data_IF_382963844726
#
_entry.id   IF_382963844726
#
_cell.length_a   1.000
_cell.length_b   1.000
_cell.length_c   1.000
_cell.angle_alpha   90.00
_cell.angle_beta   90.00
_cell.angle_gamma   90.00
#
_symmetry.space_group_name_H-M   'P 1'
#
loop_
_entity.id
_entity.type
_entity.pdbx_description
1 polymer ?
#
# COMPACT_ATOMS: atom_id res chain seq x y z
N UNK A 1 5.29 7.05 -52.96
CA UNK A 1 4.36 7.94 -51.75
C UNK A 1 3.53 6.94 -50.38
N UNK A 2 4.09 5.37 -50.76
CA UNK A 2 3.02 4.99 -49.68
C UNK A 2 3.82 4.93 -48.41
N UNK A 3 5.17 4.95 -48.00
CA UNK A 3 5.06 5.25 -47.15
C UNK A 3 5.21 6.44 -45.67
N UNK A 4 5.12 7.46 -46.37
CA UNK A 4 4.87 8.42 -45.39
C UNK A 4 3.37 8.47 -44.98
N UNK A 5 2.58 7.72 -45.72
CA UNK A 5 0.97 7.37 -45.22
C UNK A 5 0.97 6.99 -44.23
N UNK A 6 1.80 5.73 -44.11
CA UNK A 6 1.78 4.65 -43.38
C UNK A 6 2.47 5.19 -41.87
N UNK A 7 3.10 5.78 -42.02
CA UNK A 7 3.99 6.39 -40.91
C UNK A 7 3.61 7.25 -39.93
N UNK A 8 2.14 8.30 -40.60
CA UNK A 8 1.92 8.96 -40.33
C UNK A 8 0.61 8.70 -39.40
N UNK A 9 -0.08 7.41 -40.12
CA UNK A 9 -0.93 6.38 -39.67
C UNK A 9 -0.95 5.82 -38.56
N UNK A 10 0.71 5.08 -37.90
CA UNK A 10 0.79 4.86 -37.01
C UNK A 10 1.33 5.75 -35.68
N UNK A 11 1.70 7.06 -36.14
CA UNK A 11 1.83 7.78 -35.38
C UNK A 11 0.60 8.53 -34.38
N UNK A 12 -0.42 8.32 -35.15
CA UNK A 12 -1.51 8.75 -34.97
C UNK A 12 -2.09 7.82 -34.46
N UNK A 13 -2.18 6.50 -34.31
CA UNK A 13 -2.41 5.24 -33.26
C UNK A 13 -1.66 5.34 -32.05
N UNK A 14 -0.43 5.48 -32.33
CA UNK A 14 0.59 5.43 -30.64
C UNK A 14 0.31 6.67 -30.51
N UNK A 15 -0.25 7.73 -30.47
CA UNK A 15 -0.99 8.57 -29.79
C UNK A 15 -1.81 9.17 -28.89
N UNK A 16 -2.93 7.93 -29.88
CA UNK A 16 -4.06 7.80 -29.19
C UNK A 16 -4.19 6.69 -28.00
N UNK A 17 -3.09 5.58 -28.11
CA UNK A 17 -2.82 4.81 -26.76
C UNK A 17 -2.15 5.77 -26.03
N UNK A 18 -1.73 6.20 -25.75
CA UNK A 18 -0.86 6.78 -24.92
C UNK A 18 -1.93 8.27 -23.73
N UNK A 19 -3.04 8.12 -24.50
CA UNK A 19 -4.25 9.08 -23.63
C UNK A 19 -4.51 8.20 -22.62
N UNK A 20 -4.87 6.71 -23.06
CA UNK A 20 -5.93 6.08 -22.14
C UNK A 20 -4.91 5.15 -21.14
N UNK A 21 -3.92 5.13 -20.80
CA UNK A 21 -3.14 4.49 -19.91
C UNK A 21 -3.00 5.06 -18.37
N UNK A 22 -4.60 5.94 -18.01
CA UNK A 22 -4.31 5.97 -16.82
C UNK A 22 -4.89 4.76 -15.94
N UNK A 23 -3.86 3.75 -15.78
CA UNK A 23 -4.41 2.51 -15.16
C UNK A 23 -3.47 3.00 -13.95
N UNK A 24 -4.33 3.31 -12.57
CA UNK A 24 -4.68 2.74 -11.62
C UNK A 24 -3.33 2.21 -10.97
N UNK A 25 -2.15 1.93 -10.24
CA UNK A 25 -1.84 0.49 -10.16
C UNK A 25 -2.63 -0.25 -9.37
N UNK A 26 -2.29 -1.46 -9.32
CA UNK A 26 -2.81 -2.73 -9.22
C UNK A 26 -2.23 -3.30 -7.96
N UNK A 27 -0.97 -2.46 -7.32
CA UNK A 27 -0.14 -2.62 -6.06
C UNK A 27 0.34 -1.10 -5.50
N UNK A 28 1.06 -1.28 -4.31
CA UNK A 28 1.91 0.08 -3.91
C UNK A 28 2.93 -0.31 -5.20
N UNK A 29 3.57 1.21 -5.32
CA UNK A 29 4.96 1.91 -6.29
C UNK A 29 6.25 1.07 -5.60
N UNK A 30 5.83 1.77 -4.21
CA UNK A 30 7.21 1.29 -3.54
C UNK A 30 7.09 0.55 -2.26
N UNK A 31 8.26 -0.29 -2.08
CA UNK A 31 7.67 -1.27 -0.67
C UNK A 31 7.42 -0.29 1.13
N UNK A 32 8.26 0.95 0.55
CA UNK A 32 8.89 1.12 1.93
C UNK A 32 7.73 2.94 2.12
N UNK A 33 7.09 2.69 2.90
CA UNK A 33 5.98 4.28 3.15
C UNK A 33 6.54 5.38 3.38
N UNK A 34 8.47 5.41 3.59
CA UNK A 34 8.94 6.64 3.55
C UNK A 34 9.33 7.11 2.11
N UNK A 35 9.19 6.12 1.04
CA UNK A 35 9.50 6.40 -0.22
C UNK A 35 7.98 6.79 -0.93
N UNK A 36 6.93 6.55 -0.62
CA UNK A 36 5.78 6.97 -1.16
C UNK A 36 6.14 8.40 -1.20
N UNK A 37 6.31 9.68 -0.95
CA UNK A 37 6.85 10.98 -1.07
C UNK A 37 7.76 11.24 -2.49
N UNK A 38 8.14 9.93 -2.87
CA UNK A 38 9.10 9.71 -4.25
C UNK A 38 8.53 9.03 -5.58
N UNK A 39 7.18 8.72 -5.29
CA UNK A 39 6.20 7.91 -5.84
C UNK A 39 6.07 8.75 -7.14
N UNK A 40 6.20 8.52 -8.61
CA UNK A 40 5.50 9.37 -9.58
C UNK A 40 4.11 9.80 -9.96
N UNK A 41 3.54 9.04 -8.55
CA UNK A 41 1.94 8.75 -8.97
C UNK A 41 1.56 9.85 -7.38
N UNK A 42 2.21 9.71 -6.50
CA UNK A 42 2.21 11.10 -5.04
C UNK A 42 2.62 12.50 -5.77
N UNK A 43 2.65 12.95 -7.22
CA UNK A 43 2.66 14.13 -7.66
C UNK A 43 4.08 14.55 -7.30
N UNK A 44 4.67 15.73 -8.44
CA UNK A 44 5.63 16.21 -8.18
C UNK A 44 6.44 16.36 -6.42
N UNK A 45 7.18 15.24 -6.18
CA UNK A 45 8.37 15.21 -5.17
C UNK A 45 7.10 14.72 -3.93
N UNK A 46 6.67 14.31 -4.02
CA UNK A 46 5.15 14.10 -3.25
C UNK A 46 3.79 15.36 -2.85
N UNK A 47 3.74 15.92 -3.77
CA UNK A 47 2.61 16.96 -3.61
C UNK A 47 1.52 16.71 -3.27
N UNK A 48 1.02 15.26 -3.47
CA UNK A 48 -0.06 14.35 -3.38
C UNK A 48 -0.79 14.05 -2.05
N UNK A 49 0.99 14.18 -0.91
CA UNK A 49 0.67 13.61 0.63
C UNK A 49 0.37 14.70 1.17
N UNK A 50 -0.76 14.39 2.07
CA UNK A 50 -1.77 15.85 2.50
C UNK A 50 -1.18 15.89 4.08
N UNK A 51 -0.84 16.62 4.52
CA UNK A 51 -0.24 16.91 6.05
C UNK A 51 -1.29 16.48 6.58
N UNK A 52 -0.80 15.29 7.76
CA UNK A 52 -1.28 14.40 8.79
C UNK A 52 -2.32 13.33 8.67
N UNK A 53 -3.04 12.56 9.23
CA UNK A 53 -3.14 11.33 8.59
C UNK A 53 -4.98 11.30 8.41
N UNK A 54 -5.37 12.49 7.55
CA UNK A 54 -6.36 12.58 7.72
C UNK A 54 -7.68 12.34 8.23
N UNK A 55 -7.70 11.93 9.19
CA UNK A 55 -8.21 11.50 10.19
C UNK A 55 -8.45 9.59 10.02
N UNK A 56 -7.69 9.12 8.99
CA UNK A 56 -7.44 7.55 9.58
C UNK A 56 -6.54 7.37 10.19
N UNK A 57 -6.61 6.28 10.83
CA UNK A 57 -5.38 5.65 11.45
C UNK A 57 -5.69 4.05 11.63
N UNK A 58 -4.43 3.60 12.14
CA UNK A 58 -4.42 1.99 12.36
C UNK A 58 -3.98 2.10 13.57
N UNK A 59 -5.02 0.96 14.31
CA UNK A 59 -5.05 0.33 15.59
C UNK A 59 -4.36 -1.38 15.91
N UNK A 60 -3.87 -1.60 16.96
CA UNK A 60 -3.89 -2.82 17.16
C UNK A 60 -4.83 -3.62 18.27
N UNK A 61 -5.05 -5.25 18.38
CA UNK A 61 -5.67 -5.85 19.45
C UNK A 61 -4.60 -7.15 18.66
N UNK A 62 -4.13 -7.32 20.12
CA UNK A 62 -3.62 -8.84 20.26
C UNK A 62 -5.15 -9.77 20.62
N UNK A 63 -5.15 -10.65 19.98
CA UNK A 63 -6.04 -12.17 19.47
C UNK A 63 -4.90 -13.31 19.34
N UNK A 64 -5.31 -13.35 20.96
CA UNK A 64 -4.69 -15.02 20.97
C UNK A 64 -3.32 -15.09 20.46
N UNK A 65 -3.08 -15.77 19.23
CA UNK A 65 -1.65 -16.69 18.25
C UNK A 65 -1.72 -15.49 17.65
N UNK A 66 -2.52 -14.27 17.17
CA UNK A 66 -2.32 -13.10 15.99
C UNK A 66 -2.15 -11.92 16.75
N UNK A 67 -2.18 -10.58 15.97
CA UNK A 67 -3.04 -9.68 15.72
C UNK A 67 -3.63 -9.47 14.67
N UNK A 68 -4.71 -8.53 15.43
CA UNK A 68 -5.52 -7.66 14.51
C UNK A 68 -5.37 -6.52 14.64
N UNK A 69 -4.99 -5.66 13.35
CA UNK A 69 -4.66 -4.61 12.77
C UNK A 69 -6.00 -3.85 12.33
N UNK A 70 -6.53 -2.55 12.87
CA UNK A 70 -7.74 -2.01 12.01
C UNK A 70 -7.12 -0.74 11.97
N UNK A 71 -7.71 -0.77 10.30
CA UNK A 71 -7.37 0.03 9.54
C UNK A 71 -8.79 1.29 9.43
N UNK A 72 -9.11 2.48 9.68
CA UNK A 72 -10.33 2.99 10.61
C UNK A 72 -10.10 4.51 9.97
N UNK A 73 -11.13 5.00 9.34
CA UNK A 73 -11.21 6.59 8.66
C UNK A 73 -12.75 6.95 8.59
N UNK A 74 -12.68 8.14 7.47
CA UNK A 74 -13.64 8.49 7.43
C UNK A 74 -14.34 8.02 5.88
N UNK A 75 -13.64 7.45 5.03
CA UNK A 75 -14.52 6.77 3.73
C UNK A 75 -13.54 6.26 3.65
N UNK A 76 -14.04 5.40 2.47
CA UNK A 76 -13.66 4.02 1.60
C UNK A 76 -12.25 4.87 1.17
N UNK A 77 -11.28 3.27 1.13
CA UNK A 77 -9.93 3.80 0.63
C UNK A 77 -9.32 3.20 -0.90
N UNK A 78 -9.00 3.42 -1.45
CA UNK A 78 -8.26 2.55 -2.63
C UNK A 78 -6.97 2.35 -3.09
N UNK A 79 -6.34 2.43 -2.52
CA UNK A 79 -4.48 2.10 -2.50
C UNK A 79 -4.59 2.16 -0.68
N UNK A 80 -4.01 1.00 -0.61
CA UNK A 80 -2.67 1.24 0.40
C UNK A 80 -1.67 0.31 0.40
N UNK A 81 -0.36 0.42 1.53
CA UNK A 81 0.83 -0.46 1.46
C UNK A 81 1.01 -0.74 3.16
N UNK A 82 0.94 -1.82 3.82
CA UNK A 82 0.96 -1.77 5.43
C UNK A 82 1.95 -2.76 4.97
N UNK A 83 2.72 -2.53 6.33
CA UNK A 83 3.77 -3.54 6.85
C UNK A 83 3.96 -4.04 8.05
N UNK A 84 4.99 -4.89 8.43
CA UNK A 84 5.67 -4.64 10.49
C UNK A 84 7.07 -5.32 9.70
N UNK A 85 7.77 -3.98 10.60
CA UNK A 85 9.26 -4.21 11.03
C UNK A 85 9.43 -4.43 12.16
N UNK A 86 10.35 -5.19 12.23
CA UNK A 86 11.41 -5.42 13.86
C UNK A 86 12.43 -3.91 14.33
N UNK A 87 12.93 -3.84 15.25
CA UNK A 87 13.98 -3.00 15.75
C UNK A 87 15.09 -3.16 14.60
N UNK A 88 15.17 -3.79 14.29
CA UNK A 88 16.75 -3.66 12.92
C UNK A 88 16.09 -3.28 11.57
N UNK A 89 14.79 -2.56 11.60
CA UNK A 89 14.17 -2.14 9.99
C UNK A 89 13.86 -3.06 9.27
N UNK A 90 14.05 -4.58 9.71
CA UNK A 90 13.58 -5.66 8.54
C UNK A 90 12.16 -5.97 8.63
N UNK A 91 11.29 -6.37 7.78
CA UNK A 91 10.47 -6.62 7.28
C UNK A 91 10.45 -8.50 8.08
N UNK A 92 8.64 -8.46 8.40
CA UNK A 92 9.12 -9.82 9.15
C UNK A 92 7.29 -10.21 9.39
N UNK A 93 7.00 -11.31 9.81
CA UNK A 93 5.76 -12.09 9.89
C UNK A 93 4.68 -12.41 8.67
N UNK A 94 3.41 -12.96 8.88
CA UNK A 94 3.03 -13.02 7.61
C UNK A 94 1.52 -12.30 7.92
N UNK A 95 0.99 -11.35 7.37
CA UNK A 95 -0.40 -11.35 6.86
C UNK A 95 -1.53 -12.77 6.84
N UNK A 96 -2.46 -12.41 6.79
CA UNK A 96 -3.97 -13.17 6.42
C UNK A 96 -4.38 -12.37 5.61
N UNK A 97 -4.19 -12.85 4.10
CA UNK A 97 -5.33 -12.47 3.01
C UNK A 97 -6.94 -13.03 2.85
N UNK A 98 -7.35 -12.66 3.97
CA UNK A 98 -9.09 -12.82 3.47
C UNK A 98 -9.61 -11.98 3.13
N UNK A 99 -9.27 -10.66 2.61
CA UNK A 99 -9.82 -9.92 1.42
C UNK A 99 -9.73 -9.97 0.57
N UNK A 100 -10.54 -9.94 -1.32
CA UNK A 100 -9.67 -10.50 -2.67
C UNK A 100 -9.15 -9.00 -2.79
N UNK A 101 -9.59 -7.61 -2.30
CA UNK A 101 -8.95 -6.38 -2.77
C UNK A 101 -7.38 -5.99 -2.10
N UNK A 102 -7.31 -6.78 -1.15
CA UNK A 102 -5.63 -7.05 -0.91
C UNK A 102 -5.15 -8.05 -1.65
N UNK A 103 -3.90 -8.18 -1.46
CA UNK A 103 -2.68 -8.93 -1.57
C UNK A 103 -1.58 -8.12 -1.20
N UNK A 104 0.07 -9.98 -1.19
CA UNK A 104 1.45 -9.79 -0.96
C UNK A 104 1.89 -8.64 -1.75
N UNK A 105 2.87 -8.03 -1.30
CA UNK A 105 3.45 -7.12 -2.46
C UNK A 105 5.54 -8.18 -1.97
N UNK A 106 5.85 -8.71 -2.66
CA UNK A 106 7.04 -8.91 -2.30
C UNK A 106 8.39 -7.52 -2.10
N UNK A 107 8.71 -7.45 -0.85
CA UNK A 107 9.41 -6.22 -0.66
C UNK A 107 10.54 -6.75 0.21
N UNK A 108 11.34 -7.84 -0.07
CA UNK A 108 12.14 -8.87 0.61
C UNK A 108 11.77 -8.91 2.36
N UNK A 109 12.85 -9.29 2.82
CA UNK A 109 12.59 -9.16 4.46
C UNK A 109 12.45 -10.97 4.91
N UNK A 110 12.02 -11.22 5.94
CA UNK A 110 11.37 -12.44 6.58
C UNK A 110 9.68 -12.80 6.33
N UNK A 111 9.23 -14.13 6.33
CA UNK A 111 8.09 -14.25 6.22
C UNK A 111 7.47 -14.16 4.87
N UNK A 112 6.58 -14.65 4.26
CA UNK A 112 5.83 -14.93 2.59
C UNK A 112 5.02 -13.59 2.66
N UNK A 113 4.91 -13.11 3.37
CA UNK A 113 3.66 -12.00 3.35
C UNK A 113 3.99 -10.81 4.15
N UNK A 114 5.18 -10.68 4.64
CA UNK A 114 5.30 -9.64 5.58
C UNK A 114 4.36 -8.15 5.11
N UNK A 115 3.87 -7.68 4.22
CA UNK A 115 3.64 -6.69 3.34
C UNK A 115 2.62 -7.09 2.19
N UNK A 116 1.49 -5.82 2.55
CA UNK A 116 0.14 -6.17 2.11
C UNK A 116 -0.08 -4.84 1.31
N UNK A 117 -0.96 -4.90 0.24
CA UNK A 117 -1.23 -3.75 -0.91
C UNK A 117 -2.36 -4.04 -1.66
N UNK A 118 -3.43 -2.77 -1.81
CA UNK A 118 -4.15 -3.68 -2.64
C UNK A 118 -4.19 -4.02 -3.92
N UNK A 119 -4.94 -4.99 -4.46
CA UNK A 119 -5.02 -5.36 -5.90
C UNK A 119 -5.97 -4.47 -7.07
N UNK A 120 -6.55 -3.64 -6.55
CA UNK A 120 -6.99 -2.59 -7.56
C UNK A 120 -7.31 -1.51 -6.93
N UNK A 121 -7.89 -0.36 -7.65
CA UNK A 121 -8.88 0.63 -7.10
C UNK A 121 -10.03 0.73 -6.57
N UNK A 122 -10.48 -0.76 -6.54
CA UNK A 122 -11.47 -0.77 -5.98
C UNK A 122 -11.84 0.12 -4.43
N UNK A 123 -12.94 0.42 -3.80
CA UNK A 123 -13.02 0.91 -2.84
C UNK A 123 -12.94 -0.21 -2.22
N UNK A 124 -12.18 -0.18 -0.67
CA UNK A 124 -12.04 -1.03 0.40
C UNK A 124 -12.85 -0.09 1.48
N UNK A 125 -14.21 -0.82 1.96
CA UNK A 125 -14.60 -0.23 2.88
C UNK A 125 -14.35 -0.37 4.62
N UNK A 126 -13.94 0.97 4.77
CA UNK A 126 -13.57 0.78 6.32
C UNK A 126 -14.67 0.12 7.54
N UNK A 127 -14.17 -0.09 9.05
CA UNK A 127 -12.82 -0.51 9.03
C UNK A 127 -12.53 -1.60 8.09
N UNK A 128 -11.14 -2.00 8.15
CA UNK A 128 -10.12 -2.88 7.39
C UNK A 128 -9.78 -3.51 8.39
N UNK A 129 -9.58 -4.60 8.35
CA UNK A 129 -9.10 -5.84 9.39
C UNK A 129 -8.23 -6.68 8.33
N UNK A 130 -7.23 -6.29 9.21
CA UNK A 130 -5.42 -6.89 8.69
C UNK A 130 -5.20 -8.16 9.92
N UNK A 131 -5.08 -9.33 9.77
CA UNK A 131 -4.51 -10.02 10.56
C UNK A 131 -2.90 -10.38 10.08
N UNK A 132 -2.33 -10.36 11.23
CA UNK A 132 -1.31 -10.59 11.30
C UNK A 132 -0.41 -11.39 12.30
N UNK A 133 0.59 -12.44 12.13
CA UNK A 133 1.27 -13.43 12.98
C UNK A 133 2.83 -13.03 12.42
N UNK A 134 3.50 -13.45 13.94
CA UNK A 134 4.76 -13.44 13.81
C UNK A 134 5.01 -15.02 13.19
N UNK A 135 6.42 -15.24 12.32
CA UNK A 135 6.64 -16.25 12.35
C UNK A 135 7.53 -17.12 13.85
N UNK A 136 7.87 -15.97 14.74
CA UNK A 136 8.01 -16.70 15.99
C UNK A 136 7.47 -15.80 16.98
N UNK A 137 7.03 -17.26 17.94
CA UNK A 137 5.86 -16.62 19.02
C UNK A 137 6.82 -15.71 20.30
N UNK A 138 8.30 -15.82 19.98
CA UNK A 138 8.59 -14.61 20.86
C UNK A 138 9.02 -13.24 19.47
N UNK A 139 8.70 -12.41 19.82
CA UNK A 139 9.69 -11.12 19.30
C UNK A 139 9.29 -10.20 20.20
N UNK A 140 10.51 -9.04 19.76
CA UNK A 140 10.64 -7.64 20.49
C UNK A 140 9.42 -6.86 20.15
N UNK A 141 9.87 -5.30 19.93
CA UNK A 141 9.03 -4.53 19.03
C UNK A 141 9.03 -4.81 17.84
N UNK A 142 7.57 -4.81 17.37
CA UNK A 142 7.49 -4.55 15.84
C UNK A 142 6.70 -2.98 15.79
N UNK A 143 6.89 -2.62 14.92
CA UNK A 143 5.92 -1.09 14.20
C UNK A 143 5.43 -1.57 13.15
N UNK A 144 3.99 -1.47 13.19
CA UNK A 144 3.31 -1.31 11.97
C UNK A 144 3.78 0.17 11.42
N UNK A 145 3.96 0.08 9.99
CA UNK A 145 3.80 0.83 9.02
C UNK A 145 2.88 1.19 7.63
N UNK A 146 2.00 2.01 7.93
CA UNK A 146 1.56 2.57 6.96
C UNK A 146 0.66 3.55 6.04
N UNK A 147 0.58 3.31 5.23
CA UNK A 147 0.09 4.68 3.81
C UNK A 147 -1.04 3.95 3.29
N UNK A 148 -1.99 5.28 3.34
CA UNK A 148 -3.68 4.95 2.56
C UNK A 148 -3.57 5.94 1.68
N UNK A 149 -4.22 5.45 0.26
CA UNK A 149 -4.47 7.01 -0.65
C UNK A 149 -5.94 6.21 -1.17
N UNK A 150 -6.90 7.71 -1.47
CA UNK A 150 -8.32 7.88 -1.47
C UNK A 150 -8.25 8.27 -2.62
N UNK A 151 -7.05 9.10 -3.77
CA UNK A 151 -7.14 9.07 -4.87
C UNK A 151 -5.83 9.37 -5.67
N UNK A 152 -5.55 10.10 -6.51
CA UNK A 152 -4.25 10.89 -7.08
C UNK A 152 -3.78 11.77 -5.58
N UNK A 153 -4.65 12.40 -5.46
CA UNK A 153 -4.49 13.74 -4.57
C UNK A 153 -4.29 13.70 -3.42
N UNK A 154 -4.71 12.84 -2.73
CA UNK A 154 -5.36 12.42 -0.91
C UNK A 154 -4.55 11.17 -0.65
N UNK A 155 -3.14 11.24 -0.37
CA UNK A 155 -1.97 10.15 0.29
C UNK A 155 -1.77 10.87 1.46
N UNK A 156 -1.86 9.88 2.66
CA UNK A 156 -2.12 9.92 3.85
C UNK A 156 -1.21 8.12 4.47
N UNK A 157 0.31 9.45 5.26
CA UNK A 157 1.01 8.59 6.27
C UNK A 157 0.08 8.51 7.68
N UNK A 158 0.04 7.43 7.58
CA UNK A 158 -0.58 6.80 8.95
C UNK A 158 0.83 7.00 10.26
N UNK A 159 0.30 7.30 11.11
CA UNK A 159 0.64 6.98 12.55
C UNK A 159 1.50 5.76 12.79
N UNK A 160 2.96 5.31 13.33
CA UNK A 160 3.42 4.22 13.64
C UNK A 160 2.51 3.51 15.20
N UNK A 161 1.99 2.28 14.64
CA UNK A 161 1.80 1.45 15.80
C UNK A 161 2.66 0.69 15.84
N UNK A 162 2.65 -0.28 17.29
CA UNK A 162 3.42 -0.58 18.16
C UNK A 162 2.91 -1.48 18.87
N UNK A 163 3.47 -3.00 18.68
CA UNK A 163 3.23 -3.99 19.06
C UNK A 163 4.11 -4.77 19.77
N UNK A 164 4.27 -6.00 20.69
CA UNK A 164 5.30 -6.54 21.30
C UNK A 164 4.56 -7.86 21.45
N UNK A 165 5.51 -9.25 21.78
CA UNK A 165 4.83 -10.52 21.87
C UNK A 165 4.68 -10.71 23.49
N UNK A 166 4.97 -9.55 24.38
CA UNK A 166 5.00 -8.95 25.55
C UNK A 166 3.54 -9.53 26.15
#
# INVERSE_FOLDING_TARGET
MTSSFILKTLLIYLTIFTFYASTWPNHAGTCDVKEVDQSPHAGDKGENIVQGNGGYNITVKKENDHYLFILAGPEAIRGLLVYVEDKDGKRFGEFTLDNKLLQYKDCEGEGKGNTITHTSNDPKTLPLELKWKSDNSSFGDAVVRSVVVIDFNHWYHLDDVKCSSS
#
